data_IF_852802720782
#
_entry.id   IF_852802720782
#
_cell.length_a   1.000
_cell.length_b   1.000
_cell.length_c   1.000
_cell.angle_alpha   90.00
_cell.angle_beta   90.00
_cell.angle_gamma   90.00
#
_symmetry.space_group_name_H-M   'P 1'
#
loop_
_entity.id
_entity.type
_entity.pdbx_description
1 polymer ?
#
# COMPACT_ATOMS: atom_id res chain seq x y z
N UNK A 1 -19.45 24.16 -0.71
CA UNK A 1 -18.76 25.39 -0.11
C UNK A 1 -17.23 25.37 -0.38
N UNK A 2 -16.41 23.62 -0.43
CA UNK A 2 -15.56 23.81 -0.55
C UNK A 2 -14.64 23.81 -1.94
N UNK A 3 -15.22 23.95 -3.15
CA UNK A 3 -15.27 23.90 -4.49
C UNK A 3 -14.58 24.96 -5.07
N UNK A 4 -15.68 26.43 -4.28
CA UNK A 4 -16.10 27.51 -4.87
C UNK A 4 -14.53 28.57 -3.91
N UNK A 5 -14.24 28.09 -2.80
CA UNK A 5 -13.10 27.93 -2.02
C UNK A 5 -12.14 28.10 -2.44
N UNK A 6 -11.83 27.02 -3.46
CA UNK A 6 -10.56 26.20 -4.16
C UNK A 6 -10.56 27.06 -4.76
N UNK A 7 -11.47 27.34 -5.78
CA UNK A 7 -11.12 28.12 -7.39
C UNK A 7 -11.18 29.39 -6.82
N UNK A 8 -11.35 30.25 -6.22
CA UNK A 8 -10.74 31.46 -5.88
C UNK A 8 -9.47 31.40 -5.29
N UNK A 9 -9.01 30.90 -4.35
CA UNK A 9 -7.98 30.46 -3.81
C UNK A 9 -6.72 30.15 -5.19
N UNK A 10 -7.34 29.72 -6.17
CA UNK A 10 -6.04 29.12 -7.33
C UNK A 10 -6.54 30.61 -7.92
N UNK A 11 -7.42 31.29 -8.72
CA UNK A 11 -7.56 32.39 -8.93
C UNK A 11 -6.83 33.80 -8.49
N UNK A 12 -6.58 33.87 -7.54
CA UNK A 12 -6.33 34.44 -7.08
C UNK A 12 -4.65 34.60 -6.66
N UNK A 13 -3.89 33.61 -7.27
CA UNK A 13 -2.53 33.22 -7.05
C UNK A 13 -1.63 33.40 -8.06
N UNK A 14 -0.80 34.58 -8.54
CA UNK A 14 -0.39 34.66 -9.52
C UNK A 14 0.05 33.70 -10.52
N UNK A 15 0.71 32.23 -9.74
CA UNK A 15 0.85 31.49 -10.95
C UNK A 15 -0.05 30.46 -10.70
N UNK A 16 -0.62 29.62 -9.82
CA UNK A 16 -1.48 29.03 -9.91
C UNK A 16 -2.98 29.05 -10.64
N UNK A 17 -3.34 30.23 -10.49
CA UNK A 17 -4.58 30.65 -11.88
C UNK A 17 -4.64 30.19 -12.85
N UNK A 18 -2.47 29.59 -13.46
CA UNK A 18 -2.98 29.51 -14.94
C UNK A 18 -2.94 27.48 -15.03
N UNK A 19 -2.91 27.07 -13.57
CA UNK A 19 -3.24 25.26 -13.40
C UNK A 19 -4.47 24.94 -13.84
N UNK A 20 -4.32 24.33 -14.89
CA UNK A 20 -5.44 23.58 -15.43
C UNK A 20 -6.18 22.72 -14.51
N UNK A 21 -7.60 22.70 -15.23
CA UNK A 21 -8.63 21.51 -14.38
C UNK A 21 -8.33 20.27 -14.23
N UNK A 22 -7.87 19.92 -15.58
CA UNK A 22 -6.98 18.44 -15.44
C UNK A 22 -5.53 18.33 -14.41
N UNK A 23 -4.97 19.30 -14.14
CA UNK A 23 -3.91 18.99 -13.40
C UNK A 23 -4.39 19.67 -11.68
N UNK A 24 -5.63 19.89 -11.55
CA UNK A 24 -6.45 20.21 -9.99
C UNK A 24 -6.68 18.38 -9.96
N UNK A 25 -7.20 18.20 -10.95
CA UNK A 25 -7.49 16.40 -11.14
C UNK A 25 -7.07 15.52 -10.57
N UNK A 26 -5.69 15.60 -11.57
CA UNK A 26 -4.23 14.87 -11.61
C UNK A 26 -3.85 14.60 -9.79
N UNK A 27 -3.84 15.85 -9.76
CA UNK A 27 -3.39 16.43 -7.66
C UNK A 27 -4.24 15.67 -7.37
N UNK A 28 -5.58 15.77 -7.02
CA UNK A 28 -6.35 15.43 -6.90
C UNK A 28 -6.55 14.07 -5.86
N UNK A 29 -6.08 13.12 -7.45
CA UNK A 29 -6.22 11.68 -7.38
C UNK A 29 -5.03 11.41 -6.69
N UNK A 30 -3.60 11.92 -7.39
CA UNK A 30 -2.49 11.16 -6.49
C UNK A 30 -2.18 11.51 -4.97
N UNK A 31 -2.38 13.21 -4.66
CA UNK A 31 -2.40 13.20 -3.16
C UNK A 31 -3.39 12.37 -2.10
N UNK A 32 -4.42 11.92 -3.41
CA UNK A 32 -5.61 11.49 -2.21
C UNK A 32 -5.21 10.05 -2.11
N UNK A 33 -4.51 9.69 -3.03
CA UNK A 33 -3.43 7.92 -2.91
C UNK A 33 -2.31 8.21 -1.60
N UNK A 34 -1.62 9.45 -1.54
CA UNK A 34 -0.33 9.74 -0.88
C UNK A 34 -0.98 10.24 0.95
N UNK A 35 -2.50 10.48 1.34
CA UNK A 35 -2.71 10.65 2.60
C UNK A 35 -1.79 10.28 3.65
N UNK A 36 -1.61 8.89 3.85
CA UNK A 36 -0.72 7.75 4.55
C UNK A 36 0.58 8.49 4.82
N UNK A 37 1.22 8.72 3.31
CA UNK A 37 2.33 9.18 3.28
C UNK A 37 2.84 10.33 3.62
N UNK A 38 2.11 11.33 3.74
CA UNK A 38 1.71 12.45 4.44
C UNK A 38 1.61 12.48 5.61
N UNK A 39 0.99 11.98 6.28
CA UNK A 39 0.85 11.96 7.69
C UNK A 39 1.38 11.07 8.34
N UNK A 40 2.44 9.94 8.15
CA UNK A 40 3.41 9.11 8.68
C UNK A 40 4.76 10.10 9.33
N UNK A 41 5.10 11.04 8.03
CA UNK A 41 6.34 12.00 8.46
C UNK A 41 6.58 12.78 9.48
N UNK A 42 4.83 12.99 9.53
CA UNK A 42 4.60 14.22 10.63
C UNK A 42 4.82 14.21 12.16
N UNK A 43 5.03 15.45 12.17
CA UNK A 43 4.82 15.40 14.06
C UNK A 43 3.64 14.20 14.62
N UNK A 44 3.98 14.21 15.78
CA UNK A 44 2.45 13.62 16.49
C UNK A 44 1.31 14.44 16.39
N UNK A 45 1.01 15.71 16.82
CA UNK A 45 0.49 16.92 16.59
C UNK A 45 -0.07 16.86 15.33
N UNK A 46 0.50 16.48 14.19
CA UNK A 46 -0.24 16.89 12.71
C UNK A 46 -0.36 15.61 12.39
N UNK A 47 -0.77 14.46 12.89
CA UNK A 47 -0.95 12.77 12.34
C UNK A 47 -2.29 12.53 12.57
N UNK A 48 -3.11 13.55 12.98
CA UNK A 48 -5.03 13.02 12.84
C UNK A 48 -5.32 12.93 11.86
N UNK A 49 -5.57 11.40 11.38
CA UNK A 49 -5.88 11.33 9.78
C UNK A 49 -7.76 12.03 9.88
N UNK A 50 -8.13 13.05 10.37
CA UNK A 50 -9.12 13.35 9.92
C UNK A 50 -9.05 14.87 9.42
N UNK A 51 -7.58 15.24 9.61
CA UNK A 51 -7.29 16.49 9.71
C UNK A 51 -6.23 16.52 8.55
N UNK A 52 -6.21 17.82 7.54
CA UNK A 52 -4.82 17.51 6.62
C UNK A 52 -3.81 18.01 7.46
N UNK A 53 -2.85 17.89 7.54
CA UNK A 53 -1.62 18.29 8.12
C UNK A 53 -1.13 19.68 7.77
N UNK A 54 -0.39 20.39 8.36
CA UNK A 54 -0.03 22.42 7.79
C UNK A 54 0.87 22.42 6.85
N UNK A 55 1.86 21.35 6.28
CA UNK A 55 2.98 21.43 5.51
C UNK A 55 2.88 20.14 4.91
N UNK A 56 3.06 19.83 3.70
CA UNK A 56 3.51 18.75 2.82
C UNK A 56 5.10 18.19 2.87
N UNK A 57 5.40 17.01 2.98
CA UNK A 57 6.51 16.22 3.16
C UNK A 57 7.71 16.77 2.12
N UNK A 58 8.98 17.28 2.32
CA UNK A 58 9.65 17.92 1.33
C UNK A 58 9.75 16.59 -0.13
N UNK A 59 10.23 15.20 0.47
CA UNK A 59 10.32 14.38 -0.70
C UNK A 59 8.79 14.44 -1.79
N UNK A 60 7.67 14.60 -1.10
CA UNK A 60 6.28 14.79 -1.58
C UNK A 60 6.16 16.04 -2.45
N UNK A 61 6.82 17.21 -1.58
CA UNK A 61 6.80 18.42 -2.63
C UNK A 61 7.75 18.57 -3.88
N UNK A 62 9.23 17.66 -3.56
CA UNK A 62 9.87 17.55 -4.85
C UNK A 62 9.49 16.68 -5.99
N UNK A 63 8.60 15.64 -5.43
CA UNK A 63 7.86 14.76 -6.95
C UNK A 63 6.44 15.37 -7.28
N UNK A 64 5.61 16.11 -6.51
CA UNK A 64 4.45 17.12 -7.02
C UNK A 64 5.02 18.22 -8.02
N UNK A 65 6.41 18.83 -7.81
CA UNK A 65 6.86 19.93 -8.60
C UNK A 65 7.53 19.55 -9.59
N UNK A 66 7.78 18.14 -9.89
CA UNK A 66 8.80 17.86 -10.87
C UNK A 66 7.25 16.95 -12.10
N UNK A 67 6.02 16.07 -10.88
CA UNK A 67 5.33 15.51 -11.82
C UNK A 67 3.84 16.74 -12.68
N UNK A 68 3.85 18.05 -12.29
CA UNK A 68 2.96 19.15 -12.53
C UNK A 68 4.08 20.12 -12.99
N UNK A 69 5.59 19.91 -13.22
CA UNK A 69 6.50 21.07 -13.47
C UNK A 69 6.08 22.44 -13.00
N UNK A 70 5.72 22.28 -11.61
CA UNK A 70 5.94 23.78 -11.00
C UNK A 70 7.18 24.07 -10.00
N UNK A 71 7.10 25.37 -10.12
CA UNK A 71 8.12 26.18 -9.36
C UNK A 71 8.48 25.88 -7.54
N UNK A 72 8.93 25.29 -7.10
CA UNK A 72 9.60 24.79 -6.05
C UNK A 72 8.95 25.86 -4.93
N UNK A 73 8.90 27.17 -4.85
CA UNK A 73 8.03 28.23 -3.94
C UNK A 73 6.73 28.33 -4.21
N UNK A 74 5.91 27.62 -5.29
CA UNK A 74 4.78 27.90 -4.90
C UNK A 74 3.90 26.42 -4.83
N UNK A 75 4.68 25.47 -4.19
CA UNK A 75 3.76 24.36 -3.64
C UNK A 75 3.50 24.13 -2.48
N UNK A 76 4.17 25.26 -0.92
CA UNK A 76 3.55 25.37 -0.17
C UNK A 76 2.10 26.41 -0.10
N UNK A 77 2.23 26.78 -1.22
CA UNK A 77 0.60 27.64 -1.93
C UNK A 77 -0.08 26.47 -1.84
N UNK A 78 0.22 25.94 -2.89
CA UNK A 78 -0.86 24.62 -3.67
C UNK A 78 -1.43 23.93 -2.84
N UNK A 79 -0.33 23.27 -1.52
CA UNK A 79 -0.89 22.57 -0.58
C UNK A 79 -1.99 23.70 0.30
N UNK A 80 -2.02 25.01 0.86
CA UNK A 80 -2.59 25.28 1.81
C UNK A 80 -3.91 25.60 1.08
N UNK A 81 -4.06 25.83 -0.72
CA UNK A 81 -4.97 25.65 -1.24
C UNK A 81 -5.81 24.32 -1.56
N UNK A 82 -5.32 23.30 -1.43
CA UNK A 82 -6.01 22.41 -2.07
C UNK A 82 -6.22 21.16 -0.81
N UNK A 83 -5.36 21.43 0.40
CA UNK A 83 -5.25 20.65 1.48
C UNK A 83 -6.45 19.97 1.89
N UNK A 84 -7.56 20.98 2.14
CA UNK A 84 -8.69 20.55 3.00
C UNK A 84 -9.76 19.67 1.46
N UNK A 85 -9.77 20.18 0.43
CA UNK A 85 -10.49 19.54 -0.73
C UNK A 85 -9.83 18.22 -0.70
N UNK A 86 -8.68 18.06 -0.74
CA UNK A 86 -7.85 16.67 -1.16
C UNK A 86 -8.00 16.14 0.28
N UNK A 87 -8.17 16.31 1.14
CA UNK A 87 -8.86 15.43 2.15
C UNK A 87 -10.32 15.17 2.50
N UNK A 88 -11.01 15.73 2.13
CA UNK A 88 -12.42 15.75 2.61
C UNK A 88 -13.14 14.65 1.23
N UNK A 89 -12.51 15.04 -0.18
CA UNK A 89 -12.51 13.86 -1.49
C UNK A 89 -12.52 12.57 -0.97
N UNK A 90 -13.45 11.87 -1.29
CA UNK A 90 -13.06 10.35 -1.90
C UNK A 90 -11.67 9.78 -2.52
N UNK A 91 -10.81 8.43 -1.85
CA UNK A 91 -9.96 8.42 -3.25
C UNK A 91 -10.47 7.86 -4.00
N UNK A 92 -10.13 9.03 -5.34
CA UNK A 92 -10.37 8.46 -6.44
C UNK A 92 -9.68 7.31 -7.26
N UNK A 93 -9.69 6.65 -8.15
CA UNK A 93 -8.71 5.90 -9.00
C UNK A 93 -7.95 6.37 -9.57
N UNK A 94 -6.53 5.83 -9.61
CA UNK A 94 -5.36 6.64 -9.95
C UNK A 94 -5.90 6.31 -11.57
N UNK A 95 -5.59 6.57 -12.60
CA UNK A 95 -5.38 6.83 -14.16
C UNK A 95 -3.84 6.66 -14.61
N UNK A 96 -4.12 5.88 -15.91
CA UNK A 96 -2.96 5.12 -16.65
C UNK A 96 -1.84 6.18 -16.20
N UNK A 97 -1.87 7.20 -16.91
CA UNK A 97 -0.91 8.66 -16.86
C UNK A 97 -0.73 9.10 -15.16
N UNK A 98 -1.36 8.80 -14.37
CA UNK A 98 -1.12 8.93 -13.05
C UNK A 98 0.22 8.44 -12.26
N UNK A 99 -0.05 7.36 -12.94
CA UNK A 99 0.98 5.51 -12.65
C UNK A 99 2.16 6.06 -13.27
N UNK A 100 2.16 6.65 -14.58
CA UNK A 100 3.88 7.09 -15.43
C UNK A 100 3.86 7.82 -14.42
N UNK A 101 3.38 9.16 -13.98
CA UNK A 101 4.12 10.42 -13.06
C UNK A 101 4.62 9.38 -11.65
N UNK A 102 4.47 8.78 -11.07
CA UNK A 102 4.88 8.17 -10.17
C UNK A 102 5.91 7.33 -10.66
N UNK A 103 6.50 6.54 -11.74
CA UNK A 103 7.20 5.80 -12.40
C UNK A 103 8.27 6.96 -12.48
N UNK A 104 8.22 8.04 -13.37
CA UNK A 104 9.01 8.74 -14.01
C UNK A 104 9.66 9.86 -12.66
N UNK A 105 8.75 10.47 -12.14
CA UNK A 105 9.07 11.31 -11.13
C UNK A 105 9.13 10.87 -9.12
N UNK A 106 8.39 10.10 -9.25
CA UNK A 106 7.66 9.52 -7.82
C UNK A 106 9.17 8.61 -7.35
N UNK A 107 9.67 7.60 -8.21
CA UNK A 107 10.36 6.71 -7.34
C UNK A 107 11.76 7.01 -6.93
N UNK A 108 11.93 7.49 -7.54
CA UNK A 108 13.81 8.53 -7.04
C UNK A 108 13.45 8.99 -5.54
N UNK A 109 11.96 9.50 -5.10
CA UNK A 109 11.55 10.28 -4.04
C UNK A 109 10.94 9.65 -3.08
N UNK A 110 11.23 7.52 -3.56
CA UNK A 110 10.44 6.80 -2.58
C UNK A 110 9.27 6.92 -2.65
N UNK A 111 8.39 7.56 -3.38
CA UNK A 111 7.13 7.64 -3.70
C UNK A 111 6.49 6.81 -4.87
N UNK A 112 5.38 5.44 -4.75
CA UNK A 112 4.98 4.95 -5.75
C UNK A 112 3.10 4.77 -5.40
N UNK A 113 2.90 4.83 -6.59
CA UNK A 113 1.04 4.30 -6.80
C UNK A 113 0.46 3.74 -5.89
N UNK A 114 1.31 2.61 -5.10
CA UNK A 114 0.85 1.71 -4.01
C UNK A 114 1.56 2.18 -2.94
N UNK A 115 1.26 2.14 -1.64
CA UNK A 115 1.93 1.78 -0.37
C UNK A 115 1.72 0.95 0.47
N UNK A 116 2.09 0.15 1.01
CA UNK A 116 1.62 -1.04 1.93
C UNK A 116 1.74 -0.73 2.99
N UNK A 117 0.85 -0.40 4.12
CA UNK A 117 1.11 -0.05 5.91
C UNK A 117 -0.18 -1.27 6.33
N UNK A 118 0.30 -1.64 7.64
CA UNK A 118 -0.31 -2.13 8.95
C UNK A 118 -1.94 -1.35 8.77
N UNK A 119 -2.61 -2.12 8.82
CA UNK A 119 -4.40 -1.58 8.88
C UNK A 119 -4.51 -0.73 9.95
N UNK A 120 -4.30 -0.48 11.06
CA UNK A 120 -3.99 0.68 11.67
C UNK A 120 -2.52 1.38 12.05
N UNK A 121 -2.75 2.75 12.64
CA UNK A 121 -1.33 3.76 12.83
C UNK A 121 -1.36 3.70 14.28
N UNK A 122 -2.15 2.95 14.77
CA UNK A 122 -2.06 2.68 16.63
C UNK A 122 -1.94 1.79 17.04
N UNK A 123 -1.55 1.26 17.65
CA UNK A 123 -1.04 -0.06 19.25
C UNK A 123 -2.62 -0.43 19.15
N UNK A 124 -2.80 -1.43 18.48
CA UNK A 124 -3.77 -2.39 18.43
C UNK A 124 -3.78 -3.58 19.80
N UNK A 125 -2.62 -3.44 20.51
CA UNK A 125 -2.46 -4.23 21.59
C UNK A 125 -2.97 -3.94 22.72
N UNK A 126 -4.18 -4.59 23.15
CA UNK A 126 -4.82 -3.87 23.93
C UNK A 126 -4.76 -4.00 25.32
N UNK A 127 -3.46 -4.76 25.46
CA UNK A 127 -2.46 -5.28 27.00
C UNK A 127 -1.44 -3.72 26.86
N UNK A 128 -1.64 -3.10 25.88
CA UNK A 128 -0.61 -1.62 25.91
C UNK A 128 -1.48 -0.25 25.97
N UNK A 129 -1.02 0.50 26.93
CA UNK A 129 -1.60 1.90 26.96
C UNK A 129 -0.98 3.11 26.21
N UNK A 130 -0.20 2.53 24.93
CA UNK A 130 0.42 3.45 24.14
C UNK A 130 -0.88 3.87 22.94
N UNK A 131 -1.57 5.26 23.49
CA UNK A 131 -2.57 5.71 22.47
C UNK A 131 -2.48 6.52 21.54
N UNK A 132 -1.02 6.78 21.15
CA UNK A 132 -0.62 7.77 20.56
C UNK A 132 -0.50 6.97 19.12
N UNK A 133 -0.39 7.84 17.66
CA UNK A 133 0.12 7.58 16.42
C UNK A 133 1.40 6.74 16.80
N UNK A 134 1.59 5.56 16.30
CA UNK A 134 2.39 4.63 15.30
C UNK A 134 3.41 5.42 14.22
N UNK A 135 4.42 6.01 14.37
CA UNK A 135 5.52 5.87 13.87
C UNK A 135 6.09 5.20 12.29
N UNK A 136 6.39 5.54 11.56
CA UNK A 136 7.02 4.70 10.27
C UNK A 136 8.44 4.22 10.90
N UNK A 137 8.79 2.86 11.29
CA UNK A 137 9.74 2.42 11.96
C UNK A 137 10.91 2.01 10.69
N UNK A 138 10.47 1.54 9.86
CA UNK A 138 10.72 0.45 9.06
C UNK A 138 10.36 0.40 7.56
N UNK A 139 10.89 0.80 6.37
CA UNK A 139 10.49 0.97 5.16
C UNK A 139 11.01 -0.01 4.06
N UNK A 140 10.71 -1.03 3.48
CA UNK A 140 11.07 -1.49 2.26
C UNK A 140 10.37 -1.57 1.22
N UNK A 141 11.41 -1.65 -0.23
CA UNK A 141 10.94 -1.84 -1.66
C UNK A 141 9.67 -3.36 -1.67
N UNK A 142 8.88 -3.26 -2.57
CA UNK A 142 8.00 -4.49 -2.26
C UNK A 142 7.53 -4.43 -4.16
N UNK A 143 7.03 -5.85 -4.42
CA UNK A 143 6.17 -5.89 -5.64
C UNK A 143 5.17 -6.40 -5.04
N UNK A 144 4.13 -6.05 -5.99
CA UNK A 144 2.75 -6.63 -5.95
C UNK A 144 2.03 -6.91 -6.93
N UNK A 145 1.20 -7.89 -7.24
CA UNK A 145 0.79 -8.79 -8.22
C UNK A 145 -0.85 -8.14 -8.36
N UNK A 146 -0.92 -7.72 -9.22
CA UNK A 146 -2.11 -7.04 -9.46
C UNK A 146 -2.89 -7.52 -10.53
N UNK A 147 -4.18 -8.09 -10.54
CA UNK A 147 -5.26 -8.52 -11.65
C UNK A 147 -5.02 -7.66 -12.92
N UNK A 148 -5.58 -6.29 -12.37
CA UNK A 148 -5.73 -5.23 -13.60
C UNK A 148 -4.95 -4.63 -14.06
N UNK A 149 -3.27 -4.58 -13.16
CA UNK A 149 -2.57 -3.44 -13.77
C UNK A 149 -1.27 -3.80 -13.73
N UNK A 150 -1.36 -5.60 -13.96
CA UNK A 150 0.02 -6.45 -13.69
C UNK A 150 1.16 -5.94 -12.09
N UNK A 151 2.18 -6.01 -12.65
CA UNK A 151 3.22 -6.31 -11.35
C UNK A 151 3.29 -4.63 -11.13
N UNK A 152 3.32 -3.89 -10.27
CA UNK A 152 3.43 -3.00 -9.70
C UNK A 152 4.42 -2.58 -8.69
N UNK A 153 5.11 -2.07 -8.28
CA UNK A 153 5.75 -1.51 -7.57
C UNK A 153 5.27 -0.91 -6.13
N UNK A 154 6.01 -0.90 -4.95
CA UNK A 154 5.27 -0.59 -3.67
C UNK A 154 5.97 -0.76 -3.06
N UNK A 155 6.21 0.31 -1.81
CA UNK A 155 6.29 0.69 -0.77
C UNK A 155 5.72 -0.06 0.63
N UNK A 156 6.76 -1.26 1.02
CA UNK A 156 5.85 -1.49 2.14
C UNK A 156 6.66 -0.70 3.73
N UNK A 157 5.21 -0.12 4.62
CA UNK A 157 5.65 0.25 5.61
C UNK A 157 5.34 -0.95 6.87
N UNK A 158 6.59 -1.02 7.73
CA UNK A 158 6.06 -1.46 8.82
C UNK A 158 6.35 -0.25 10.54
N UNK A 159 5.23 -0.55 11.42
CA UNK A 159 4.96 0.32 12.16
C UNK A 159 5.64 -0.84 13.64
N UNK A 160 6.42 0.06 14.79
CA UNK A 160 6.97 -0.02 15.90
C UNK A 160 6.36 0.48 17.16
N UNK A 161 5.27 -0.63 18.01
CA UNK A 161 4.99 0.16 19.69
C UNK A 161 6.40 -0.15 20.45
N UNK A 162 7.41 1.38 20.95
CA UNK A 162 8.15 1.47 21.66
C UNK A 162 7.73 0.52 23.52
N UNK A 163 6.46 0.92 23.70
CA UNK A 163 6.64 1.08 24.80
C UNK A 163 5.82 -1.54 24.98
N UNK A 164 5.24 -2.20 23.83
CA UNK A 164 4.94 -3.38 24.05
C UNK A 164 5.85 -4.40 23.26
N UNK A 165 6.47 -3.23 22.16
CA UNK A 165 7.63 -4.06 21.61
C UNK A 165 6.97 -4.96 20.26
N UNK A 166 5.72 -4.24 19.94
CA UNK A 166 4.96 -4.39 18.74
C UNK A 166 5.13 -4.82 17.83
N UNK A 167 5.71 -5.30 16.84
CA UNK A 167 5.84 -4.75 14.91
C UNK A 167 4.89 -4.92 14.40
N UNK A 168 4.31 -3.91 13.48
CA UNK A 168 2.55 -4.42 13.19
C UNK A 168 3.63 -4.34 11.51
N UNK A 169 2.96 -5.59 10.52
CA UNK A 169 3.39 -5.06 9.38
C UNK A 169 1.64 -5.19 8.59
N UNK A 170 1.52 -5.43 7.13
CA UNK A 170 0.54 -4.84 6.19
C UNK A 170 -0.68 -6.30 6.95
N UNK A 171 -0.53 -7.39 7.01
CA UNK A 171 -1.26 -8.83 7.42
C UNK A 171 -1.21 -8.99 8.81
N UNK A 172 -0.16 -8.76 9.09
CA UNK A 172 0.12 -9.49 10.68
C UNK A 172 0.90 -8.43 11.97
N UNK A 173 0.96 -8.84 12.71
CA UNK A 173 1.45 -7.89 14.25
C UNK A 173 2.41 -9.27 14.52
N UNK A 174 3.65 -8.51 14.95
CA UNK A 174 4.70 -9.70 15.72
C UNK A 174 4.98 -9.10 17.10
N UNK A 175 4.47 -10.10 17.81
CA UNK A 175 4.69 -9.59 19.37
C UNK A 175 5.53 -10.95 19.85
N UNK A 176 6.49 -10.58 20.87
CA UNK A 176 6.69 -12.13 21.42
C UNK A 176 7.49 -13.19 20.53
N UNK A 177 8.07 -13.32 19.73
CA UNK A 177 8.59 -14.23 18.28
C UNK A 177 6.91 -14.51 17.53
N UNK A 178 5.76 -14.45 18.01
CA UNK A 178 4.63 -14.93 17.04
C UNK A 178 4.00 -14.04 15.90
N UNK A 179 3.50 -14.19 14.75
CA UNK A 179 2.83 -13.92 14.07
C UNK A 179 1.08 -13.67 14.37
N UNK A 180 0.43 -12.59 14.68
CA UNK A 180 -1.27 -12.50 14.66
C UNK A 180 -1.39 -12.21 13.18
N UNK A 181 -2.39 -13.03 12.64
CA UNK A 181 -2.99 -12.39 11.43
C UNK A 181 -3.67 -11.32 12.23
N UNK A 182 -4.29 -10.43 11.27
CA UNK A 182 -5.31 -9.69 11.47
C UNK A 182 -6.88 -10.02 11.00
N UNK A 183 -7.82 -9.40 11.78
CA UNK A 183 -9.17 -10.56 11.12
C UNK A 183 -9.72 -10.30 10.00
N UNK A 184 -9.90 -10.68 9.51
CA UNK A 184 -10.51 -10.39 7.96
C UNK A 184 -9.67 -10.93 6.76
N UNK A 185 -9.90 -10.24 5.76
CA UNK A 185 -8.95 -11.02 3.97
C UNK A 185 -8.43 -9.66 3.72
N UNK A 186 -6.88 -9.52 4.12
CA UNK A 186 -6.70 -7.77 3.41
C UNK A 186 -6.44 -8.01 1.91
N UNK A 187 -6.77 -6.67 1.65
CA UNK A 187 -6.38 -6.57 -0.02
C UNK A 187 -5.42 -6.87 -0.76
N UNK A 188 -3.79 -7.11 -0.08
CA UNK A 188 -3.15 -7.77 -0.45
C UNK A 188 -2.28 -8.60 0.43
N UNK A 189 -2.04 -9.40 0.34
CA UNK A 189 -1.17 -11.32 0.70
C UNK A 189 0.02 -11.15 0.64
N UNK A 190 0.78 -10.63 1.69
CA UNK A 190 2.07 -11.44 1.69
C UNK A 190 2.41 -12.39 1.74
N UNK A 191 3.22 -12.54 0.23
CA UNK A 191 3.63 -14.60 -0.08
C UNK A 191 5.15 -14.64 0.39
N UNK A 192 5.88 -13.75 0.35
CA UNK A 192 7.04 -13.92 0.46
C UNK A 192 7.59 -11.98 1.66
N UNK A 193 8.94 -11.89 1.47
CA UNK A 193 9.69 -11.04 2.21
C UNK A 193 9.49 -9.79 1.60
N UNK A 194 9.12 -9.62 0.76
CA UNK A 194 8.84 -8.31 -0.55
C UNK A 194 8.09 -8.48 -1.49
N UNK A 195 7.23 -9.84 -1.51
CA UNK A 195 6.07 -9.78 -2.91
C UNK A 195 4.56 -10.00 -1.90
N UNK A 196 4.21 -9.37 -2.78
CA UNK A 196 2.47 -9.49 -2.43
C UNK A 196 1.49 -9.63 -3.51
N UNK A 197 0.68 -10.35 -3.46
CA UNK A 197 -0.49 -10.71 -4.09
C UNK A 197 -1.67 -10.14 -3.51
N UNK A 198 -2.36 -9.27 -4.67
CA UNK A 198 -3.85 -8.50 -4.39
C UNK A 198 -4.57 -9.78 -4.72
N UNK A 199 -5.76 -10.02 -3.09
CA UNK A 199 -6.78 -10.94 -2.89
C UNK A 199 -7.41 -11.65 -3.96
N UNK A 200 -7.97 -10.68 -4.82
CA UNK A 200 -8.63 -10.88 -5.88
C UNK A 200 -8.14 -11.67 -6.78
N UNK A 201 -6.83 -11.65 -7.34
CA UNK A 201 -5.86 -12.44 -8.03
C UNK A 201 -5.66 -13.84 -7.48
N UNK A 202 -5.38 -14.22 -5.89
CA UNK A 202 -5.32 -14.95 -5.33
C UNK A 202 -6.35 -16.00 -5.29
N UNK A 203 -7.84 -15.17 -5.45
CA UNK A 203 -9.09 -16.00 -6.00
C UNK A 203 -9.44 -16.43 -6.90
N UNK A 204 -8.64 -15.77 -8.20
CA UNK A 204 -8.88 -16.18 -9.67
C UNK A 204 -7.73 -17.31 -9.47
N UNK A 205 -6.71 -17.15 -9.18
CA UNK A 205 -5.86 -18.63 -8.67
C UNK A 205 -6.53 -19.77 -8.30
N UNK A 206 -7.14 -19.79 -7.42
CA UNK A 206 -7.72 -20.95 -6.73
C UNK A 206 -9.09 -21.45 -7.86
N UNK A 207 -9.64 -20.46 -8.34
CA UNK A 207 -10.82 -20.99 -9.36
C UNK A 207 -10.28 -21.60 -10.56
N UNK A 208 -9.07 -20.70 -10.66
CA UNK A 208 -8.00 -22.00 -12.38
C UNK A 208 -7.74 -23.12 -11.70
N UNK A 209 -6.88 -23.30 -10.34
CA UNK A 209 -6.71 -24.63 -9.63
C UNK A 209 -7.64 -25.84 -9.57
N UNK A 210 -8.79 -25.01 -8.67
CA UNK A 210 -9.74 -26.01 -8.49
C UNK A 210 -11.09 -26.29 -9.95
N UNK A 211 -11.41 -25.12 -10.74
CA UNK A 211 -12.19 -25.52 -11.75
C UNK A 211 -11.31 -26.21 -13.44
N UNK A 212 -9.91 -25.26 -13.64
CA UNK A 212 -9.51 -25.22 -14.87
C UNK A 212 -8.55 -25.95 -14.65
N UNK A 213 -8.47 -27.23 -13.43
CA UNK A 213 -6.99 -28.00 -13.48
C UNK A 213 -5.68 -27.87 -13.36
N UNK A 214 -5.81 -26.36 -13.39
CA UNK A 214 -4.65 -25.54 -13.58
C UNK A 214 -3.41 -25.98 -12.55
N UNK A 215 -2.46 -26.08 -12.69
CA UNK A 215 -0.80 -26.48 -11.73
C UNK A 215 -0.47 -24.89 -11.01
N UNK A 216 -0.09 -24.72 -9.81
CA UNK A 216 0.50 -23.45 -9.39
C UNK A 216 2.00 -22.43 -10.94
N UNK A 217 2.78 -23.51 -11.02
CA UNK A 217 3.38 -23.28 -12.06
C UNK A 217 2.28 -22.74 -13.94
N UNK A 218 1.79 -23.59 -13.79
CA UNK A 218 0.78 -22.54 -14.94
C UNK A 218 -0.13 -21.61 -14.28
N UNK A 219 -0.39 -20.91 -13.69
CA UNK A 219 -1.13 -20.61 -13.00
C UNK A 219 -0.05 -18.90 -13.20
N UNK A 220 1.26 -19.33 -12.32
CA UNK A 220 2.41 -18.13 -12.64
C UNK A 220 2.54 -17.66 -14.03
N UNK A 221 2.46 -19.01 -15.06
CA UNK A 221 2.82 -18.67 -16.44
C UNK A 221 1.83 -17.94 -16.85
N UNK A 222 0.83 -18.29 -16.99
CA UNK A 222 -0.50 -17.67 -17.45
C UNK A 222 -0.60 -16.14 -17.14
N UNK A 223 -0.53 -15.86 -15.37
CA UNK A 223 -0.74 -14.22 -15.51
C UNK A 223 0.89 -13.58 -16.17
N UNK A 224 1.61 -13.93 -16.06
CA UNK A 224 2.97 -13.62 -16.91
C UNK A 224 2.41 -13.28 -18.43
N UNK A 225 2.23 -13.90 -18.75
CA UNK A 225 1.76 -14.18 -20.26
C UNK A 225 0.42 -13.29 -20.94
N UNK A 226 -0.40 -13.01 -19.47
CA UNK A 226 -1.50 -12.47 -19.68
C UNK A 226 -1.14 -10.18 -19.25
N UNK A 227 -0.12 -10.53 -18.31
CA UNK A 227 0.17 -8.96 -17.72
C UNK A 227 1.23 -8.27 -18.56
N UNK A 228 1.65 -8.31 -19.82
CA UNK A 228 2.95 -8.40 -20.47
C UNK A 228 2.58 -7.07 -21.25
N UNK A 229 2.08 -6.00 -20.58
CA UNK A 229 2.27 -4.38 -20.57
C UNK A 229 3.32 -4.21 -19.90
N UNK A 230 4.62 -4.83 -20.64
CA UNK A 230 6.01 -4.69 -20.09
C UNK A 230 6.38 -3.72 -20.27
N UNK A 231 5.58 -2.32 -20.16
CA UNK A 231 6.09 -0.73 -19.83
C UNK A 231 6.05 -0.46 -18.75
N UNK A 232 5.71 -0.90 -17.90
CA UNK A 232 5.45 0.15 -16.44
C UNK A 232 6.24 -0.58 -15.21
N UNK A 233 6.54 -1.79 -15.65
CA UNK A 233 7.37 -2.44 -14.09
C UNK A 233 8.80 -2.56 -14.69
N UNK A 234 9.98 -1.83 -14.38
CA UNK A 234 11.48 -2.43 -14.79
C UNK A 234 12.33 -3.38 -13.28
N UNK A 235 12.34 -4.76 -13.31
CA UNK A 235 13.58 -5.10 -12.58
C UNK A 235 14.39 -4.33 -12.31
N UNK A 236 15.72 -3.81 -13.28
CA UNK A 236 16.67 -3.03 -13.27
C UNK A 236 16.39 -1.80 -12.53
N UNK A 237 15.43 -0.49 -12.91
CA UNK A 237 15.05 0.57 -12.33
C UNK A 237 14.78 -0.12 -10.85
N UNK A 238 13.78 -0.92 -10.83
CA UNK A 238 13.23 -1.02 -9.22
C UNK A 238 14.01 -1.81 -8.09
N UNK A 239 15.02 -2.57 -8.81
CA UNK A 239 15.98 -3.65 -7.88
C UNK A 239 15.23 -5.06 -7.31
N UNK A 240 13.64 -5.19 -7.94
CA UNK A 240 13.70 -6.11 -7.40
C UNK A 240 12.93 -7.10 -8.83
N UNK A 241 12.71 -8.42 -8.51
CA UNK A 241 12.26 -9.45 -9.92
C UNK A 241 10.80 -9.31 -9.98
N UNK A 242 10.32 -8.69 -11.04
CA UNK A 242 9.04 -9.14 -11.48
C UNK A 242 8.42 -10.29 -11.41
N UNK A 243 9.03 -11.12 -11.09
CA UNK A 243 8.76 -12.66 -11.49
C UNK A 243 7.96 -13.67 -10.28
N UNK A 244 7.00 -13.84 -10.97
CA UNK A 244 6.14 -14.64 -9.74
C UNK A 244 6.52 -16.20 -10.22
N UNK A 245 6.55 -17.03 -8.56
CA UNK A 245 7.38 -18.01 -8.81
C UNK A 245 6.11 -19.09 -8.01
N UNK A 246 6.10 -20.06 -8.73
CA UNK A 246 5.11 -20.99 -8.01
C UNK A 246 5.30 -21.06 -6.87
N UNK A 247 5.97 -20.96 -5.64
CA UNK A 247 5.95 -20.87 -4.62
C UNK A 247 5.13 -19.95 -3.84
N UNK A 248 4.87 -18.73 -4.71
CA UNK A 248 4.18 -17.41 -4.40
C UNK A 248 2.85 -17.49 -4.56
N UNK A 249 2.64 -18.47 -5.36
CA UNK A 249 1.05 -18.98 -5.65
C UNK A 249 0.23 -20.08 -5.03
N UNK A 250 1.12 -21.11 -4.24
CA UNK A 250 0.82 -21.83 -3.44
C UNK A 250 0.80 -20.86 -2.02
N UNK A 251 1.87 -20.38 -1.54
CA UNK A 251 1.33 -19.56 -0.38
C UNK A 251 0.33 -18.68 -0.13
N UNK A 252 -0.30 -17.52 -2.01
CA UNK A 252 -1.56 -16.93 -1.83
C UNK A 252 -2.61 -17.76 -1.13
N UNK A 253 -2.15 -19.60 -2.20
CA UNK A 253 -3.84 -20.08 -1.86
C UNK A 253 -3.89 -20.78 -0.17
N UNK A 254 -2.56 -20.96 0.31
CA UNK A 254 -2.37 -21.37 1.65
C UNK A 254 -3.11 -20.56 2.64
N UNK A 255 -2.22 -19.37 2.30
CA UNK A 255 -2.64 -18.21 3.17
C UNK A 255 -4.00 -17.76 3.32
N UNK A 256 -4.65 -17.58 2.36
CA UNK A 256 -5.97 -17.01 1.98
C UNK A 256 -7.21 -17.98 2.99
N UNK A 257 -6.76 -19.22 3.00
CA UNK A 257 -7.22 -20.43 3.36
C UNK A 257 -7.73 -20.61 4.38
N UNK A 258 -6.45 -20.27 5.22
CA UNK A 258 -6.47 -20.32 6.59
C UNK A 258 -6.65 -18.69 7.14
N UNK A 259 -6.77 -17.71 6.53
CA UNK A 259 -7.22 -16.50 6.72
C UNK A 259 -8.73 -16.80 7.29
N UNK A 260 -9.50 -17.53 5.56
CA UNK A 260 -11.18 -17.72 5.81
C UNK A 260 -11.42 -18.63 6.67
N UNK A 261 -10.77 -19.56 6.96
CA UNK A 261 -10.67 -20.21 8.36
C UNK A 261 -10.89 -19.23 9.60
N UNK A 262 -10.10 -19.11 9.65
CA UNK A 262 -9.49 -18.03 10.97
C UNK A 262 -11.32 -17.14 11.08
N UNK A 263 -11.59 -16.47 9.85
CA UNK A 263 -12.78 -15.49 10.01
C UNK A 263 -14.34 -16.55 10.36
N UNK A 264 -14.35 -17.99 9.53
CA UNK A 264 -15.18 -18.64 9.82
C UNK A 264 -15.27 -18.96 11.21
N UNK A 265 -14.30 -19.20 12.06
CA UNK A 265 -13.70 -19.65 13.69
C UNK A 265 -14.06 -18.33 14.72
N UNK A 266 -13.76 -17.46 13.79
CA UNK A 266 -13.72 -15.84 14.77
C UNK A 266 -12.36 -16.09 15.74
N UNK A 267 -11.30 -16.95 15.21
CA UNK A 267 -10.21 -17.12 16.20
C UNK A 267 -9.20 -16.15 15.17
N UNK A 268 -8.14 -15.66 15.79
CA UNK A 268 -7.01 -15.19 14.93
C UNK A 268 -5.92 -16.38 14.36
N UNK A 269 -5.84 -16.30 13.23
CA UNK A 269 -4.37 -17.16 12.64
C UNK A 269 -2.93 -17.11 13.58
N UNK A 270 -2.60 -17.44 14.22
CA UNK A 270 -1.17 -17.61 15.09
C UNK A 270 -0.21 -18.37 14.37
N UNK A 271 1.42 -17.70 14.08
CA UNK A 271 2.38 -18.81 13.71
C UNK A 271 3.29 -18.08 14.29
N UNK A 272 4.51 -19.00 13.87
CA UNK A 272 5.85 -18.27 14.73
C UNK A 272 6.17 -17.38 13.14
N UNK A 273 6.85 -16.53 14.01
CA UNK A 273 7.53 -15.09 13.25
C UNK A 273 8.63 -15.67 12.54
N UNK A 274 9.80 -16.50 13.20
CA UNK A 274 11.02 -17.16 12.84
C UNK A 274 10.70 -18.33 11.70
N UNK A 275 11.37 -19.19 11.24
CA UNK A 275 11.49 -20.05 10.44
C UNK A 275 10.92 -19.83 8.87
N UNK A 276 11.18 -20.99 7.99
CA UNK A 276 11.15 -20.94 6.65
C UNK A 276 9.41 -20.79 6.47
N UNK A 277 9.42 -20.05 5.49
CA UNK A 277 7.72 -19.60 5.12
C UNK A 277 7.29 -21.25 4.45
N UNK A 278 7.75 -21.75 4.01
CA UNK A 278 7.10 -23.41 3.89
C UNK A 278 6.81 -24.27 4.79
N UNK A 279 7.41 -23.72 6.10
CA UNK A 279 6.72 -24.86 6.82
C UNK A 279 5.71 -24.14 8.17
N UNK A 280 6.05 -22.76 7.82
CA UNK A 280 5.06 -21.92 8.78
C UNK A 280 3.69 -21.91 9.12
N UNK A 281 3.64 -22.58 8.36
CA UNK A 281 1.81 -22.48 8.17
C UNK A 281 1.28 -23.76 8.74
N UNK A 282 2.70 -24.83 8.37
CA UNK A 282 2.04 -26.54 8.65
C UNK A 282 1.64 -26.86 10.03
N UNK A 283 1.58 -26.45 10.62
CA UNK A 283 0.97 -26.95 11.86
C UNK A 283 -0.37 -26.14 12.06
N UNK A 284 -0.95 -24.84 11.61
CA UNK A 284 -1.97 -24.32 11.57
C UNK A 284 -3.14 -25.14 10.21
N UNK A 285 -2.55 -25.62 9.41
CA UNK A 285 -2.74 -26.98 8.03
C UNK A 285 -3.79 -27.85 8.94
N UNK A 286 -2.85 -28.29 9.59
CA UNK A 286 -2.93 -29.57 10.21
C UNK A 286 -4.34 -29.47 11.18
N UNK A 287 -4.42 -28.40 12.29
CA UNK A 287 -5.68 -27.88 12.98
C UNK A 287 -6.87 -27.61 12.42
N UNK A 288 -6.76 -27.03 10.64
CA UNK A 288 -7.91 -27.12 9.95
C UNK A 288 -8.66 -27.88 9.04
N UNK A 289 -7.90 -28.69 9.75
CA UNK A 289 -8.33 -30.15 8.82
C UNK A 289 -8.86 -31.04 9.83
N UNK A 290 -9.34 -31.23 10.89
CA UNK A 290 -9.73 -31.67 11.75
C UNK A 290 -11.76 -31.28 12.20
#
# INVERSE_FOLDING_TARGET
MLAAELLEGLESHPTLRFLTLDGVFTLSRILGHLKRSILQPQPISESNPSHPPQFLPEHLQNFIREAIDLPANVIDDLWRILRHHIWTIPTMPLMEEDRRLFKVFGWKWGVTAMSIYPPEDVCTNSNCEHCIPLKKSFVKKAVVYTQSHGVQPAWVTSLYCPKCHTSYHNNFAVNAGIRTYYSGIPEFVQVGEHQFVEGKLGYTWRANMLYGWFSASNTSRVYRSSMTDISFFDPLDWGLSDTLTTAQVWDSFVILGLLEDSVARSQPLLVPHTGDQADRFKRAMDTCSG
#
